data_IF_127150735552
#
_entry.id   IF_127150735552
#
_cell.length_a   1.000
_cell.length_b   1.000
_cell.length_c   1.000
_cell.angle_alpha   90.00
_cell.angle_beta   90.00
_cell.angle_gamma   90.00
#
_symmetry.space_group_name_H-M   'P 1'
#
loop_
_entity.id
_entity.type
_entity.pdbx_description
1 polymer ?
#
# COMPACT_ATOMS: atom_id res chain seq x y z
N UNK A 1 -12.27 -48.25 -25.19
CA UNK A 1 -12.23 -47.06 -26.34
C UNK A 1 -13.65 -46.65 -26.38
N UNK A 2 -13.48 -45.11 -26.84
CA UNK A 2 -12.85 -43.83 -27.10
C UNK A 2 -12.65 -42.75 -25.86
N UNK A 3 -11.87 -42.01 -25.74
CA UNK A 3 -11.59 -40.79 -25.97
C UNK A 3 -12.55 -39.37 -25.76
N UNK A 4 -11.79 -38.70 -24.87
CA UNK A 4 -11.09 -36.86 -25.26
C UNK A 4 -11.78 -36.68 -24.17
N UNK A 5 -9.94 -36.14 -24.31
CA UNK A 5 -9.78 -34.44 -23.71
C UNK A 5 -10.85 -33.40 -23.08
N UNK A 6 -10.65 -32.83 -22.03
CA UNK A 6 -10.39 -31.93 -21.39
C UNK A 6 -9.91 -31.30 -20.25
N UNK A 7 -8.63 -31.38 -20.63
CA UNK A 7 -7.57 -30.20 -20.17
C UNK A 7 -8.05 -28.85 -19.33
N UNK A 8 -8.93 -28.80 -18.52
CA UNK A 8 -9.49 -27.26 -18.31
C UNK A 8 -8.66 -26.51 -18.21
N UNK A 9 -8.42 -25.89 -18.53
CA UNK A 9 -7.59 -24.30 -18.74
C UNK A 9 -8.12 -23.44 -17.43
N UNK A 10 -6.87 -23.15 -16.76
CA UNK A 10 -7.66 -22.16 -15.38
C UNK A 10 -8.24 -21.14 -15.98
N UNK A 11 -9.79 -21.35 -15.10
CA UNK A 11 -10.28 -20.29 -15.68
C UNK A 11 -9.97 -18.64 -15.38
N UNK A 12 -10.03 -18.30 -16.50
CA UNK A 12 -10.22 -16.63 -16.34
C UNK A 12 -10.54 -15.81 -15.90
N UNK A 13 -10.02 -15.23 -14.38
CA UNK A 13 -10.37 -14.79 -13.25
C UNK A 13 -10.25 -13.80 -14.26
N UNK A 14 -11.77 -13.13 -13.73
CA UNK A 14 -12.00 -11.67 -14.53
C UNK A 14 -10.57 -10.29 -13.91
N UNK A 15 -9.97 -10.40 -14.89
CA UNK A 15 -8.78 -9.78 -14.64
C UNK A 15 -9.10 -8.19 -13.59
N UNK A 16 -8.78 -8.17 -12.40
CA UNK A 16 -9.09 -7.05 -11.75
C UNK A 16 -8.06 -6.18 -12.64
N UNK A 17 -8.34 -5.02 -12.94
CA UNK A 17 -8.07 -3.72 -13.52
C UNK A 17 -6.34 -3.79 -12.99
N UNK A 18 -5.43 -3.82 -13.16
CA UNK A 18 -4.02 -3.62 -12.51
C UNK A 18 -3.73 -2.27 -12.49
N UNK A 19 -3.72 -1.38 -11.94
CA UNK A 19 -3.43 0.00 -12.18
C UNK A 19 -1.71 0.26 -11.45
N UNK A 20 -1.36 0.25 -12.34
CA UNK A 20 0.95 -0.23 -12.17
C UNK A 20 0.67 -0.88 -11.01
N UNK A 21 0.45 -2.22 -11.26
CA UNK A 21 0.30 -3.27 -9.93
C UNK A 21 -0.38 -2.83 -8.80
N UNK A 22 -1.25 -1.84 -8.36
CA UNK A 22 -2.11 -2.30 -7.69
C UNK A 22 -3.21 -2.98 -8.09
N UNK A 23 -4.23 -3.26 -7.15
CA UNK A 23 -5.41 -4.45 -7.19
C UNK A 23 -6.15 -3.22 -5.74
N UNK A 24 -7.55 -3.01 -6.89
CA UNK A 24 -8.61 -2.37 -6.31
C UNK A 24 -9.56 -3.17 -5.69
N UNK A 25 -9.57 -2.73 -4.38
CA UNK A 25 -10.97 -3.61 -3.30
C UNK A 25 -12.39 -2.35 -3.79
N UNK A 26 -13.42 -3.61 -3.61
CA UNK A 26 -14.82 -3.15 -3.45
C UNK A 26 -15.13 -1.62 -3.12
N UNK A 27 -14.32 -1.02 -2.30
CA UNK A 27 -14.53 0.25 -1.78
C UNK A 27 -13.52 1.63 -2.40
N UNK A 28 -13.04 0.38 -3.74
CA UNK A 28 -12.22 1.55 -4.60
C UNK A 28 -10.88 1.89 -3.85
N UNK A 29 -10.44 1.49 -2.76
CA UNK A 29 -8.97 1.31 -2.32
C UNK A 29 -8.27 0.35 -3.23
N UNK A 30 -7.34 1.26 -3.89
CA UNK A 30 -5.68 0.87 -4.53
C UNK A 30 -4.77 -0.04 -3.24
N UNK A 31 -4.53 -1.02 -3.54
CA UNK A 31 -3.54 -1.66 -2.54
C UNK A 31 -2.57 -2.86 -3.23
N UNK A 32 -1.58 -3.06 -3.42
CA UNK A 32 -0.29 -3.44 -3.25
C UNK A 32 0.70 -4.33 -2.13
N UNK A 33 0.67 -5.64 -2.06
CA UNK A 33 1.54 -6.23 -1.61
C UNK A 33 2.90 -5.99 -2.10
N UNK A 34 3.59 -5.18 -1.34
CA UNK A 34 4.97 -4.57 -1.62
C UNK A 34 5.76 -4.40 -0.62
N UNK A 35 7.26 -5.36 -0.36
CA UNK A 35 8.02 -5.39 0.70
C UNK A 35 9.06 -4.54 0.69
N UNK A 36 9.26 -3.87 1.36
CA UNK A 36 10.67 -2.56 0.92
C UNK A 36 10.67 -2.04 2.66
N UNK A 37 11.99 -1.41 2.65
CA UNK A 37 12.65 -0.31 3.58
C UNK A 37 12.06 0.94 2.98
N UNK A 38 11.91 1.74 4.23
CA UNK A 38 10.89 2.96 3.40
C UNK A 38 12.11 3.72 5.07
N UNK A 39 12.82 4.76 4.60
CA UNK A 39 13.11 5.98 5.20
C UNK A 39 12.71 6.96 5.29
N UNK A 40 12.09 8.20 6.15
CA UNK A 40 11.26 9.19 6.18
C UNK A 40 12.76 10.51 6.02
N UNK A 41 12.29 10.82 5.35
CA UNK A 41 13.17 12.15 5.03
C UNK A 41 12.27 13.55 4.94
N UNK A 42 10.86 13.36 5.29
CA UNK A 42 9.92 14.56 5.97
C UNK A 42 10.82 15.02 7.27
N UNK A 43 11.28 16.29 7.24
CA UNK A 43 11.71 16.84 8.67
C UNK A 43 10.98 17.32 9.74
N UNK A 44 9.73 17.08 9.29
CA UNK A 44 8.50 17.59 10.18
C UNK A 44 8.34 16.14 10.54
N UNK A 45 8.34 15.16 10.06
CA UNK A 45 8.65 13.61 10.04
C UNK A 45 6.78 13.36 9.99
N UNK A 46 6.45 12.40 10.12
CA UNK A 46 4.99 11.68 9.56
C UNK A 46 4.61 11.26 10.27
N UNK A 47 2.88 11.81 10.42
CA UNK A 47 2.17 11.01 11.19
C UNK A 47 1.52 9.66 10.72
N UNK A 48 1.60 8.41 11.61
CA UNK A 48 1.14 7.02 10.78
C UNK A 48 -0.35 7.03 12.17
N UNK A 49 -0.98 5.88 10.94
CA UNK A 49 -2.44 6.09 11.96
C UNK A 49 -2.83 4.04 12.18
N UNK A 50 -3.41 4.41 13.00
CA UNK A 50 -4.36 2.87 12.93
C UNK A 50 -5.49 3.04 12.19
N UNK A 51 -6.35 1.72 12.38
CA UNK A 51 -7.26 1.23 11.03
C UNK A 51 -7.15 1.12 10.01
N UNK A 52 -6.74 2.21 9.04
CA UNK A 52 -6.44 1.75 7.77
C UNK A 52 -5.96 3.04 6.93
N UNK A 53 -5.65 3.19 5.53
CA UNK A 53 -4.78 4.44 4.93
C UNK A 53 -5.90 5.39 5.06
N UNK A 54 -6.51 6.13 6.37
CA UNK A 54 -7.04 7.65 6.08
C UNK A 54 -6.29 8.33 7.34
N UNK A 55 -6.25 10.14 6.97
CA UNK A 55 -6.08 10.60 7.63
C UNK A 55 -6.99 11.09 8.87
N UNK A 56 -8.34 10.83 8.93
CA UNK A 56 -9.54 10.68 9.68
C UNK A 56 -8.91 9.82 11.00
N UNK A 57 -8.50 8.83 10.40
CA UNK A 57 -7.94 7.38 11.89
C UNK A 57 -7.22 8.08 12.87
N UNK A 58 -7.11 7.22 13.86
CA UNK A 58 -6.57 7.93 15.02
C UNK A 58 -4.91 7.43 14.70
N UNK A 59 -4.41 8.84 15.59
CA UNK A 59 -2.74 8.61 15.33
C UNK A 59 -2.25 7.40 15.97
N UNK A 60 -1.54 6.74 15.23
CA UNK A 60 -0.72 5.54 15.91
C UNK A 60 0.59 5.89 16.31
N UNK A 61 0.99 7.08 15.98
CA UNK A 61 2.64 7.66 15.91
C UNK A 61 3.16 8.61 15.43
N UNK A 62 3.81 8.96 15.20
CA UNK A 62 5.03 9.34 14.25
C UNK A 62 6.48 8.95 13.57
N UNK A 63 6.43 8.70 12.17
CA UNK A 63 7.98 8.33 11.95
C UNK A 63 8.71 9.87 11.93
N UNK A 64 9.98 9.96 12.53
CA UNK A 64 11.06 11.27 12.52
C UNK A 64 11.80 10.60 11.45
N UNK A 65 12.60 12.55 11.39
CA UNK A 65 13.52 12.13 10.07
C UNK A 65 14.30 11.23 10.38
N UNK A 66 14.71 10.37 9.13
CA UNK A 66 16.26 9.88 8.71
C UNK A 66 15.64 7.88 9.63
N UNK A 67 13.90 8.01 10.39
CA UNK A 67 13.97 6.88 10.70
C UNK A 67 13.45 5.59 9.49
N UNK A 68 13.80 4.69 9.47
CA UNK A 68 13.78 3.37 8.75
C UNK A 68 12.47 2.40 9.20
N UNK A 69 11.19 1.98 8.17
CA UNK A 69 10.62 1.01 8.44
C UNK A 69 10.47 0.05 7.29
N UNK A 70 10.32 -0.91 7.44
CA UNK A 70 9.54 -2.31 6.78
C UNK A 70 8.57 -2.63 6.65
N UNK A 71 7.80 -2.01 5.82
CA UNK A 71 6.60 -2.11 5.29
C UNK A 71 6.39 -3.42 4.26
N UNK A 72 5.18 -4.15 4.16
CA UNK A 72 4.68 -5.32 3.87
C UNK A 72 3.52 -5.04 2.31
N UNK A 73 2.94 -3.60 2.50
CA UNK A 73 1.85 -3.08 2.16
C UNK A 73 1.75 -2.16 1.21
N UNK A 74 1.39 -1.52 0.51
CA UNK A 74 1.06 0.15 0.04
C UNK A 74 -0.10 0.06 -0.47
N UNK A 75 -0.54 1.27 0.09
CA UNK A 75 -2.19 1.64 -0.61
C UNK A 75 -2.00 3.08 -1.04
N UNK A 76 -3.23 3.18 -1.78
CA UNK A 76 -3.61 4.16 -2.29
C UNK A 76 -4.71 4.22 -2.04
N UNK A 77 -4.95 6.04 -1.40
CA UNK A 77 -6.39 6.00 -0.96
C UNK A 77 -6.56 7.71 -0.17
N UNK A 78 -7.36 8.40 -0.46
CA UNK A 78 -7.87 10.00 -0.32
C UNK A 78 -6.55 10.58 -0.73
N UNK A 79 -6.20 10.37 -1.96
CA UNK A 79 -5.31 11.27 -2.67
C UNK A 79 -3.59 11.17 -2.39
N UNK A 80 -3.33 10.04 -1.16
CA UNK A 80 -2.30 9.45 -0.65
C UNK A 80 -1.83 7.99 -1.21
N UNK A 81 -0.14 8.25 -1.03
CA UNK A 81 -0.10 6.63 -1.12
C UNK A 81 0.47 6.40 0.35
N UNK A 82 0.12 4.97 1.01
CA UNK A 82 0.00 4.92 2.18
C UNK A 82 1.18 3.76 2.35
N UNK A 83 2.07 3.71 3.05
CA UNK A 83 2.39 2.17 3.37
C UNK A 83 1.89 1.84 4.74
N UNK A 84 1.99 0.13 4.75
CA UNK A 84 1.72 -0.71 6.13
C UNK A 84 2.71 -1.42 6.40
N UNK A 85 2.65 -1.69 7.83
CA UNK A 85 3.86 -2.77 8.58
C UNK A 85 3.02 -2.97 9.67
N UNK A 86 3.28 -4.52 9.98
CA UNK A 86 3.05 -4.57 11.25
C UNK A 86 4.25 -4.64 12.26
N UNK A 87 3.72 -3.72 13.17
CA UNK A 87 4.33 -3.56 14.47
C UNK A 87 4.65 -4.64 15.30
N UNK A 88 5.85 -4.34 16.53
CA UNK A 88 6.47 -5.62 17.19
C UNK A 88 4.58 -5.50 18.70
N UNK A 89 4.08 -4.78 18.84
CA UNK A 89 2.97 -4.97 18.94
C UNK A 89 1.89 -5.72 18.52
N UNK A 90 1.79 -6.22 17.50
CA UNK A 90 0.86 -7.04 16.99
C UNK A 90 -0.09 -5.88 16.21
N UNK A 91 0.17 -5.34 16.41
CA UNK A 91 -1.03 -3.40 15.25
C UNK A 91 -0.68 -3.58 14.44
N UNK A 92 -1.09 -3.28 13.25
CA UNK A 92 -0.67 -2.95 11.73
C UNK A 92 -0.99 -1.65 11.86
N UNK A 93 0.33 -0.12 11.61
CA UNK A 93 0.18 0.58 11.26
C UNK A 93 0.16 1.17 9.81
N UNK A 94 -0.21 2.65 9.44
CA UNK A 94 -0.29 2.83 7.59
C UNK A 94 0.34 4.36 8.18
N UNK A 95 1.06 4.75 7.15
CA UNK A 95 1.65 6.18 7.25
C UNK A 95 1.62 6.62 5.47
N UNK A 96 1.63 7.72 5.58
CA UNK A 96 1.42 8.63 4.23
C UNK A 96 2.68 8.93 3.78
N UNK A 97 3.06 8.38 2.33
CA UNK A 97 4.73 8.24 2.19
C UNK A 97 4.65 9.67 0.91
N UNK A 98 3.39 10.24 0.44
CA UNK A 98 3.73 11.22 -0.39
C UNK A 98 1.94 11.63 -1.08
N UNK A 99 1.74 12.34 -1.72
CA UNK A 99 0.65 12.42 -2.39
C UNK A 99 0.32 11.85 -3.81
N UNK A 100 -1.07 11.18 -3.85
CA UNK A 100 -1.19 10.22 -5.29
C UNK A 100 -2.11 11.10 -5.68
N UNK A 101 -2.18 10.30 -7.35
CA UNK A 101 -3.29 10.91 -8.06
C UNK A 101 -4.59 9.93 -7.93
N UNK A 102 -4.75 9.04 -7.32
CA UNK A 102 -5.98 8.08 -6.66
C UNK A 102 -5.91 6.81 -7.59
N UNK A 103 -4.61 6.62 -8.48
CA UNK A 103 -5.10 5.87 -9.93
C UNK A 103 -3.16 5.63 -9.32
N UNK A 104 -2.84 5.10 -8.38
CA UNK A 104 -1.88 4.18 -7.72
C UNK A 104 0.17 5.04 -8.26
N UNK A 105 -0.56 6.48 -8.55
CA UNK A 105 0.89 7.00 -8.76
C UNK A 105 0.77 8.33 -8.04
N UNK A 106 2.33 8.32 -7.47
CA UNK A 106 2.28 9.27 -7.22
C UNK A 106 2.74 10.31 -7.89
N UNK A 107 2.20 11.58 -7.01
CA UNK A 107 2.03 12.98 -7.57
C UNK A 107 3.26 13.90 -6.58
N UNK A 108 4.73 14.15 -7.50
CA UNK A 108 5.43 14.96 -6.75
C UNK A 108 6.48 14.01 -5.82
N UNK A 109 7.06 13.98 -4.75
CA UNK A 109 8.06 14.02 -4.46
C UNK A 109 7.55 13.06 -3.05
N UNK A 110 8.13 11.86 -3.09
CA UNK A 110 7.49 10.85 -1.98
C UNK A 110 8.23 11.56 -0.63
N UNK A 111 8.00 11.27 0.53
CA UNK A 111 8.38 11.86 1.77
C UNK A 111 9.36 11.55 2.53
N UNK A 112 9.76 10.50 1.56
CA UNK A 112 11.23 9.18 2.01
C UNK A 112 11.71 9.12 0.87
N UNK A 113 12.43 7.93 0.72
CA UNK A 113 13.44 7.15 0.12
C UNK A 113 13.11 5.32 0.54
N UNK A 114 12.58 4.70 -0.43
CA UNK A 114 12.44 3.33 -0.98
C UNK A 114 13.79 2.96 -0.93
N UNK A 115 14.10 1.90 -0.22
CA UNK A 115 15.35 1.09 -0.26
C UNK A 115 14.89 -0.67 -0.42
#
# INVERSE_FOLDING_TARGET
MPTEKQKAKPAKKKGIKKVNGYKKNKWGILYKAEKGTFICKATQGIVTRYTGPSIHNPVAGALEYNQSVNYDEVQDYEGYIWISWKVHSGKTVYMPIGKSDGKGNRVGAAWGIFS
#
